data_IF_297483925875
#
_entry.id   IF_297483925875
#
_cell.length_a   1.000
_cell.length_b   1.000
_cell.length_c   1.000
_cell.angle_alpha   90.00
_cell.angle_beta   90.00
_cell.angle_gamma   90.00
#
_symmetry.space_group_name_H-M   'P 1'
#
loop_
_entity.id
_entity.type
_entity.pdbx_description
1 polymer ?
#
# COMPACT_ATOMS: atom_id res chain seq x y z
N UNK A 1 2.13 26.31 -5.07
CA UNK A 1 2.25 25.00 -5.06
C UNK A 1 3.43 24.88 -6.50
N UNK A 2 4.44 24.98 -5.47
CA UNK A 2 5.98 24.23 -6.36
C UNK A 2 5.80 23.30 -7.16
N UNK A 3 6.35 23.05 -8.51
CA UNK A 3 6.30 21.71 -9.40
C UNK A 3 6.86 20.63 -8.79
N UNK A 4 7.60 20.70 -7.22
CA UNK A 4 8.15 19.70 -5.97
C UNK A 4 7.23 19.42 -5.71
N UNK A 5 5.96 19.98 -5.17
CA UNK A 5 4.63 19.88 -4.65
C UNK A 5 4.01 19.23 -5.60
N UNK A 6 3.89 19.20 -7.06
CA UNK A 6 2.81 18.60 -7.51
C UNK A 6 3.67 17.20 -7.88
N UNK A 7 4.98 17.17 -8.16
CA UNK A 7 5.76 15.66 -8.06
C UNK A 7 5.31 14.93 -6.66
N UNK A 8 5.10 15.08 -5.08
CA UNK A 8 5.37 14.58 -4.35
C UNK A 8 3.59 13.86 -4.36
N UNK A 9 2.54 15.08 -4.75
CA UNK A 9 1.36 14.43 -5.12
C UNK A 9 1.34 13.91 -6.43
N UNK A 10 1.82 14.03 -7.26
CA UNK A 10 1.45 12.43 -8.20
C UNK A 10 2.22 10.96 -7.91
N UNK A 11 3.21 11.03 -7.08
CA UNK A 11 3.78 9.61 -6.38
C UNK A 11 2.85 9.39 -5.22
N UNK A 12 2.67 10.00 -4.73
CA UNK A 12 1.08 9.76 -3.50
C UNK A 12 0.37 8.65 -4.36
N UNK A 13 -0.21 9.80 -5.48
CA UNK A 13 -1.15 8.77 -6.14
C UNK A 13 -0.71 7.62 -6.51
N UNK A 14 0.17 7.61 -7.42
CA UNK A 14 1.21 6.22 -7.78
C UNK A 14 0.88 5.31 -6.39
N UNK A 15 1.80 5.75 -5.29
CA UNK A 15 1.77 4.77 -4.31
C UNK A 15 0.25 4.32 -3.59
N UNK A 16 -0.59 4.88 -3.79
CA UNK A 16 -2.25 4.30 -3.94
C UNK A 16 -2.86 3.76 -4.59
N UNK A 17 -2.41 4.12 -5.66
CA UNK A 17 -3.07 2.92 -7.18
C UNK A 17 -2.40 1.85 -6.37
N UNK A 18 -1.11 1.78 -6.51
CA UNK A 18 -0.50 -0.02 -6.00
C UNK A 18 -0.94 0.19 -4.83
N UNK A 19 -1.33 0.42 -3.56
CA UNK A 19 -2.00 -0.31 -2.81
C UNK A 19 -3.65 -0.55 -2.72
N UNK A 20 -3.90 0.29 -3.54
CA UNK A 20 -5.75 0.08 -3.85
C UNK A 20 -5.14 -1.49 -4.99
N UNK A 21 -4.67 -1.60 -5.83
CA UNK A 21 -4.11 -2.78 -6.80
C UNK A 21 -3.96 -3.94 -5.53
N UNK A 22 -2.81 -4.26 -4.24
CA UNK A 22 -2.84 -5.00 -4.06
C UNK A 22 -3.50 -5.29 -2.83
N UNK A 23 -4.51 -4.94 -2.23
CA UNK A 23 -5.51 -4.48 -1.52
C UNK A 23 -6.34 -5.52 -2.44
N UNK A 24 -6.60 -5.22 -3.48
CA UNK A 24 -8.03 -6.08 -4.68
C UNK A 24 -7.85 -7.35 -4.47
N UNK A 25 -6.57 -7.71 -4.82
CA UNK A 25 -5.47 -9.16 -4.34
C UNK A 25 -5.60 -9.42 -3.27
N UNK A 26 -5.61 -8.91 -2.20
CA UNK A 26 -5.87 -9.40 -0.93
C UNK A 26 -7.27 -9.91 -0.54
N UNK A 27 -8.08 -8.98 -1.10
CA UNK A 27 -9.30 -9.25 -0.90
C UNK A 27 -10.08 -10.55 -1.63
N UNK A 28 -9.69 -10.90 -2.53
CA UNK A 28 -9.59 -12.18 -3.12
C UNK A 28 -8.96 -13.17 -2.20
N UNK A 29 -7.68 -13.67 -2.20
CA UNK A 29 -7.21 -14.59 -1.16
C UNK A 29 -8.26 -14.63 0.27
N UNK A 30 -8.65 -13.66 0.74
CA UNK A 30 -9.66 -13.58 1.82
C UNK A 30 -10.70 -14.43 1.61
N UNK A 31 -11.40 -13.89 0.22
CA UNK A 31 -12.74 -14.87 -0.14
C UNK A 31 -12.70 -15.87 -0.80
N UNK A 32 -11.40 -16.75 -1.48
CA UNK A 32 -10.93 -17.83 -0.94
C UNK A 32 -10.58 -18.81 0.29
N UNK A 33 -10.43 -18.21 0.92
CA UNK A 33 -9.85 -18.60 2.65
C UNK A 33 -11.34 -18.71 3.02
N UNK A 34 -12.10 -18.27 2.87
CA UNK A 34 -13.15 -17.99 3.72
C UNK A 34 -14.10 -18.85 2.86
N UNK A 35 -14.49 -19.49 2.05
CA UNK A 35 -14.67 -20.10 1.04
C UNK A 35 -14.13 -21.69 1.32
N UNK A 36 -12.63 -21.98 1.30
CA UNK A 36 -12.07 -23.42 1.91
C UNK A 36 -12.80 -23.48 4.07
N UNK A 37 -13.11 -22.80 4.56
CA UNK A 37 -13.52 -22.41 5.89
C UNK A 37 -14.80 -22.79 5.58
N UNK A 38 -15.47 -22.28 4.94
CA UNK A 38 -16.98 -22.75 4.82
C UNK A 38 -17.23 -23.95 4.63
N UNK A 39 -15.91 -24.38 3.33
CA UNK A 39 -16.27 -26.13 2.91
C UNK A 39 -16.08 -26.82 4.07
N UNK A 40 -15.18 -26.48 5.18
CA UNK A 40 -14.78 -27.58 6.42
C UNK A 40 -16.24 -27.36 7.13
N UNK A 41 -16.46 -26.80 7.34
CA UNK A 41 -17.76 -26.24 8.32
C UNK A 41 -18.74 -27.23 7.30
N UNK A 42 -19.05 -27.56 6.26
CA UNK A 42 -20.29 -28.24 5.42
C UNK A 42 -19.46 -29.84 5.76
N UNK A 43 -18.05 -29.87 5.43
CA UNK A 43 -18.09 -31.43 5.81
C UNK A 43 -18.15 -31.86 7.09
N UNK A 44 -17.90 -31.22 8.59
CA UNK A 44 -18.14 -31.65 9.38
C UNK A 44 -19.54 -32.02 9.90
N UNK A 45 -20.21 -30.72 9.33
CA UNK A 45 -21.90 -30.88 9.84
C UNK A 45 -22.54 -32.43 8.38
N UNK A 46 -22.02 -32.42 7.24
CA UNK A 46 -22.42 -33.97 6.73
C UNK A 46 -22.13 -35.29 7.64
N UNK A 47 -21.15 -34.90 8.02
CA UNK A 47 -20.29 -36.29 9.10
C UNK A 47 -21.16 -36.30 10.39
N UNK A 48 -21.46 -35.37 11.02
CA UNK A 48 -22.32 -35.41 11.99
C UNK A 48 -23.44 -36.00 11.97
N UNK A 49 -24.18 -35.67 10.55
CA UNK A 49 -25.58 -36.12 10.18
C UNK A 49 -25.42 -37.55 10.04
N UNK A 50 -24.82 -37.72 9.36
CA UNK A 50 -24.43 -39.39 8.26
C UNK A 50 -24.23 -40.04 9.61
N UNK A 51 -23.30 -39.94 10.85
CA UNK A 51 -23.25 -40.30 11.52
C UNK A 51 -24.37 -41.46 12.45
N UNK A 52 -25.48 -40.94 12.13
CA UNK A 52 -26.68 -41.95 12.78
C UNK A 52 -26.83 -42.66 11.95
N UNK A 53 -26.53 -42.90 10.22
CA UNK A 53 -27.29 -43.90 9.84
C UNK A 53 -26.30 -44.55 8.54
N UNK A 54 -26.27 -45.79 8.74
CA UNK A 54 -25.86 -47.16 7.54
C UNK A 54 -25.76 -45.99 5.92
N UNK A 55 -27.03 -46.28 5.72
CA UNK A 55 -27.31 -45.51 4.24
C UNK A 55 -27.10 -44.12 4.24
N UNK A 56 -27.02 -43.38 5.27
CA UNK A 56 -25.92 -41.96 5.11
C UNK A 56 -24.37 -41.70 4.82
N UNK A 57 -23.86 -43.14 5.71
CA UNK A 57 -22.13 -43.37 5.23
C UNK A 57 -21.89 -43.80 4.26
N UNK A 58 -22.93 -44.15 3.08
CA UNK A 58 -21.97 -44.61 1.69
C UNK A 58 -22.31 -43.18 1.31
N UNK A 59 -23.43 -41.98 1.36
CA UNK A 59 -23.74 -40.77 0.71
C UNK A 59 -22.27 -39.81 1.18
N UNK A 60 -21.89 -39.59 2.05
CA UNK A 60 -20.79 -39.18 3.08
C UNK A 60 -19.81 -39.30 2.21
N UNK A 61 -19.31 -40.27 2.00
CA UNK A 61 -18.11 -40.66 1.74
C UNK A 61 -18.02 -40.21 0.21
N UNK A 62 -18.97 -40.16 -0.39
CA UNK A 62 -19.13 -39.19 -2.08
C UNK A 62 -18.84 -37.86 -2.01
N UNK A 63 -19.68 -37.17 -0.63
CA UNK A 63 -19.58 -35.91 -0.64
C UNK A 63 -17.98 -35.46 0.10
N UNK A 64 -17.85 -35.97 1.13
CA UNK A 64 -16.68 -36.09 1.52
C UNK A 64 -14.98 -35.88 0.46
N UNK A 65 -15.07 -37.13 -0.57
CA UNK A 65 -14.30 -37.25 -1.68
C UNK A 65 -14.89 -35.80 -2.25
N UNK A 66 -15.60 -35.43 -2.94
CA UNK A 66 -15.94 -34.05 -3.20
C UNK A 66 -15.03 -32.86 -3.16
N UNK A 67 -15.88 -33.01 -1.55
CA UNK A 67 -15.29 -31.57 -0.54
C UNK A 67 -13.62 -31.24 -0.85
N UNK A 68 -12.95 -32.74 -0.87
CA UNK A 68 -11.76 -32.64 -0.83
C UNK A 68 -11.09 -32.26 -2.02
N UNK A 69 -11.64 -32.60 -3.24
CA UNK A 69 -11.14 -31.99 -4.31
C UNK A 69 -11.67 -30.29 -4.46
N UNK A 70 -12.56 -30.21 -4.13
CA UNK A 70 -12.97 -28.91 -4.14
C UNK A 70 -12.32 -27.90 -3.42
N UNK A 71 -11.55 -28.58 -2.01
CA UNK A 71 -10.38 -27.89 -1.05
C UNK A 71 -9.68 -28.16 -2.05
N UNK A 72 -9.04 -28.92 -2.73
CA UNK A 72 -7.79 -29.13 -3.04
C UNK A 72 -7.59 -28.04 -4.60
N UNK A 73 -8.63 -27.62 -4.94
CA UNK A 73 -8.31 -26.33 -6.29
C UNK A 73 -8.44 -24.97 -5.39
N UNK A 74 -9.51 -24.97 -4.71
CA UNK A 74 -9.52 -23.58 -3.69
C UNK A 74 -7.74 -23.15 -3.27
N UNK A 75 -7.41 -24.55 -2.45
CA UNK A 75 -5.54 -24.39 -2.32
C UNK A 75 -4.92 -23.96 -3.19
N UNK A 76 -5.04 -24.73 -4.37
CA UNK A 76 -4.22 -24.28 -5.61
C UNK A 76 -4.22 -22.84 -6.33
N UNK A 77 -5.62 -22.62 -5.99
CA UNK A 77 -5.85 -20.94 -6.18
C UNK A 77 -5.57 -20.14 -5.26
N UNK A 78 -5.73 -20.39 -4.43
CA UNK A 78 -4.99 -19.54 -2.68
C UNK A 78 -4.18 -18.99 -2.78
N UNK A 79 -2.54 -20.09 -3.67
CA UNK A 79 -1.18 -20.24 -3.75
C UNK A 79 -1.13 -19.24 -5.04
N UNK A 80 -1.90 -18.91 -6.06
CA UNK A 80 -1.28 -18.38 -7.45
C UNK A 80 -1.74 -17.15 -6.87
N UNK A 81 -2.61 -16.80 -5.98
CA UNK A 81 -3.19 -15.50 -5.61
C UNK A 81 -2.16 -14.52 -4.99
N UNK A 82 -1.39 -15.44 -4.13
CA UNK A 82 -0.45 -15.00 -2.97
C UNK A 82 0.40 -15.09 -3.90
N UNK A 83 1.12 -15.54 -4.84
CA UNK A 83 2.48 -15.12 -5.56
C UNK A 83 1.77 -13.81 -6.33
N UNK A 84 0.88 -13.29 -7.17
CA UNK A 84 0.31 -12.26 -7.09
C UNK A 84 0.51 -10.93 -6.23
N UNK A 85 -0.03 -11.79 -4.68
CA UNK A 85 0.25 -10.59 -4.03
C UNK A 85 1.77 -10.18 -3.16
N UNK A 86 2.38 -11.41 -3.52
CA UNK A 86 3.59 -11.23 -3.30
C UNK A 86 4.49 -9.60 -4.43
N UNK A 87 3.51 -9.93 -5.62
CA UNK A 87 4.67 -9.17 -6.70
C UNK A 87 3.87 -7.79 -6.47
N UNK A 88 2.45 -7.95 -6.09
CA UNK A 88 1.90 -6.29 -6.05
C UNK A 88 2.55 -5.71 -5.05
N UNK A 89 3.12 -6.45 -3.53
CA UNK A 89 3.32 -5.85 -2.29
C UNK A 89 5.07 -5.29 -2.89
N UNK A 90 5.77 -6.02 -3.56
CA UNK A 90 6.98 -5.73 -4.13
C UNK A 90 6.72 -4.04 -4.94
N UNK A 91 5.84 -3.94 -5.90
CA UNK A 91 5.44 -3.08 -6.74
C UNK A 91 4.95 -1.56 -5.48
N UNK A 92 4.61 -1.54 -4.63
CA UNK A 92 4.15 -1.03 -3.23
C UNK A 92 5.36 -0.35 -2.97
N UNK A 93 6.04 -1.51 -2.30
CA UNK A 93 7.26 -1.27 -1.84
C UNK A 93 8.05 -0.24 -2.97
N UNK A 94 8.46 -0.25 -4.14
CA UNK A 94 8.92 0.53 -4.96
C UNK A 94 8.41 1.68 -5.13
N UNK A 95 6.88 1.95 -5.69
CA UNK A 95 6.32 3.02 -5.26
C UNK A 95 6.78 4.13 -4.59
N UNK A 96 6.60 3.34 -3.20
CA UNK A 96 7.06 4.17 -1.95
C UNK A 96 8.18 4.49 -1.53
N UNK A 97 9.64 3.96 -2.05
CA UNK A 97 10.86 4.67 -2.11
C UNK A 97 10.73 5.84 -3.29
N UNK A 98 9.96 5.74 -4.44
CA UNK A 98 10.02 6.74 -5.25
C UNK A 98 9.57 7.90 -4.23
N UNK A 99 8.19 7.96 -4.09
CA UNK A 99 7.42 9.12 -3.25
C UNK A 99 8.47 9.56 -2.38
N UNK A 100 8.84 8.57 -1.32
CA UNK A 100 9.80 9.22 -0.25
C UNK A 100 11.20 9.94 -1.38
N UNK A 101 11.66 9.59 -2.08
CA UNK A 101 12.64 9.95 -3.03
C UNK A 101 12.14 11.80 -3.54
N UNK A 102 10.65 11.83 -4.01
CA UNK A 102 10.14 12.90 -4.33
C UNK A 102 9.69 13.95 -3.50
N UNK A 103 9.56 13.54 -1.77
CA UNK A 103 9.48 14.42 -0.43
C UNK A 103 10.76 14.78 -0.21
N UNK A 104 12.05 14.07 -0.33
CA UNK A 104 13.35 14.40 0.04
C UNK A 104 13.62 15.44 -0.71
N UNK A 105 13.74 15.69 -1.84
CA UNK A 105 13.76 16.88 -3.40
C UNK A 105 13.02 18.29 -2.99
N UNK A 106 11.89 17.85 -2.90
CA UNK A 106 10.60 18.78 -2.03
C UNK A 106 11.28 19.80 -1.25
N UNK A 107 11.87 18.84 0.16
CA UNK A 107 12.06 19.41 1.32
C UNK A 107 13.81 20.27 1.19
N UNK A 108 14.75 19.79 0.37
CA UNK A 108 15.81 20.40 0.37
C UNK A 108 15.55 21.20 -0.84
N UNK A 109 14.47 21.34 -1.73
CA UNK A 109 13.83 22.40 -2.58
C UNK A 109 13.59 24.10 -1.63
N UNK A 110 12.78 23.73 -0.70
CA UNK A 110 11.78 24.56 -0.02
C UNK A 110 13.26 24.89 0.92
N UNK A 111 14.07 24.13 1.76
CA UNK A 111 15.10 24.82 2.58
C UNK A 111 16.18 25.78 1.58
N UNK A 112 16.45 24.91 0.57
CA UNK A 112 17.08 26.00 -0.55
C UNK A 112 17.10 27.73 -0.71
N UNK A 113 15.41 27.23 -1.16
CA UNK A 113 14.26 28.64 -1.36
C UNK A 113 14.59 29.39 0.16
N UNK A 114 14.34 28.98 0.83
CA UNK A 114 14.58 29.50 2.34
C UNK A 114 16.26 30.14 2.89
N UNK A 115 17.32 29.49 2.50
CA UNK A 115 18.27 29.93 2.43
C UNK A 115 18.72 31.31 1.78
N UNK A 116 18.18 30.92 -0.18
CA UNK A 116 17.94 32.16 -0.76
C UNK A 116 17.76 33.17 -0.14
N UNK A 117 16.77 33.34 0.14
CA UNK A 117 15.60 34.11 0.80
C UNK A 117 16.20 35.31 2.18
N UNK A 118 16.81 34.23 3.05
CA UNK A 118 17.63 34.95 4.13
C UNK A 118 18.57 35.40 3.58
N UNK A 119 19.64 35.57 2.71
CA UNK A 119 20.52 36.06 2.47
C UNK A 119 20.45 37.20 1.46
N UNK A 120 19.16 37.47 0.82
CA UNK A 120 18.64 38.31 0.12
C UNK A 120 18.44 39.27 0.91
N UNK A 121 17.53 39.18 2.10
CA UNK A 121 17.60 39.94 3.35
C UNK A 121 18.41 40.30 4.32
N UNK A 122 19.22 40.05 4.26
CA UNK A 122 20.86 40.19 4.90
C UNK A 122 21.39 41.06 4.25
N UNK A 123 21.44 41.25 2.87
CA UNK A 123 22.13 41.98 1.92
C UNK A 123 21.25 43.32 1.70
N UNK A 124 20.12 43.20 1.83
CA UNK A 124 19.46 44.25 1.99
C UNK A 124 19.09 45.03 3.56
N UNK A 125 19.17 44.08 4.36
CA UNK A 125 19.12 45.13 5.66
C UNK A 125 20.90 45.68 5.70
N UNK A 126 21.81 44.93 5.59
CA UNK A 126 23.15 45.62 5.41
C UNK A 126 23.27 47.01 4.34
N UNK A 127 22.90 46.59 3.40
CA UNK A 127 22.66 47.95 2.42
C UNK A 127 22.07 49.35 3.28
N UNK A 128 20.71 49.26 3.73
CA UNK A 128 20.48 49.95 4.53
C UNK A 128 21.40 50.38 5.88
N UNK A 129 21.57 49.55 6.56
CA UNK A 129 22.14 50.03 7.07
C UNK A 129 23.67 51.18 7.32
N UNK A 130 24.45 50.29 6.06
CA UNK A 130 25.38 51.29 5.64
C UNK A 130 25.15 52.84 5.37
N UNK A 131 23.91 52.71 4.38
CA UNK A 131 23.25 54.23 4.04
C UNK A 131 22.81 54.92 4.91
N UNK A 132 22.52 54.44 5.99
CA UNK A 132 22.16 55.33 7.44
C UNK A 132 23.99 55.72 8.11
N UNK A 133 24.55 55.37 8.06
CA UNK A 133 25.71 54.87 8.51
C UNK A 133 26.71 55.86 7.85
N UNK A 134 26.62 56.34 6.44
CA UNK A 134 26.90 57.31 5.63
C UNK A 134 26.31 58.63 5.77
N UNK A 135 25.04 59.07 6.08
CA UNK A 135 24.61 60.06 6.13
C UNK A 135 24.39 60.49 7.87
N UNK A 136 24.94 59.53 8.61
CA UNK A 136 25.49 60.29 9.99
C UNK A 136 26.80 61.07 10.01
N UNK A 137 27.99 60.72 9.40
CA UNK A 137 29.04 61.13 9.02
C UNK A 137 28.64 61.87 8.06
N UNK A 138 27.98 62.52 7.14
CA UNK A 138 28.24 63.60 6.32
C UNK A 138 27.27 65.13 6.96
N UNK A 139 26.78 64.86 8.28
CA UNK A 139 26.24 65.81 9.04
C UNK A 139 27.23 66.42 9.64
#
# INVERSE_FOLDING_TARGET
MSQYDKLVRLKEFELDEKRRDAGSILSEINRLTEKKQSLDVSLKQEQDISSSSIEALGQYSNFASRVKKEREIVDGAIAEVEKAYVEASRLVNAAYQEFRKAEIIRDEAVEKEAEKRRREQQMEMDEVAQNIHRHKNTN
#
